data_IF_406260394640
#
_entry.id   IF_406260394640
#
_cell.length_a   1.000
_cell.length_b   1.000
_cell.length_c   1.000
_cell.angle_alpha   90.00
_cell.angle_beta   90.00
_cell.angle_gamma   90.00
#
_symmetry.space_group_name_H-M   'P 1'
#
loop_
_entity.id
_entity.type
_entity.pdbx_description
1 polymer ?
#
# COMPACT_ATOMS: atom_id res chain seq x y z
N UNK A 1 1.24 20.74 -5.22
CA UNK A 1 1.46 19.40 -3.59
C UNK A 1 0.21 19.28 -3.22
N UNK A 2 -0.42 18.09 -3.57
CA UNK A 2 -1.87 17.53 -3.74
C UNK A 2 -2.10 16.80 -2.49
N UNK A 3 -3.22 18.04 -2.13
CA UNK A 3 -4.02 17.82 -0.78
C UNK A 3 -4.33 16.26 -0.57
N UNK A 4 -3.87 16.12 1.29
CA UNK A 4 -4.28 14.79 1.64
C UNK A 4 -6.01 15.07 1.81
N UNK A 5 -6.31 14.03 2.08
CA UNK A 5 -7.43 13.03 2.83
C UNK A 5 -7.60 13.52 4.14
N UNK A 6 -8.82 13.98 5.00
CA UNK A 6 -8.66 13.84 6.35
C UNK A 6 -8.53 12.23 7.08
N UNK A 7 -7.45 12.10 8.21
CA UNK A 7 -7.01 10.65 8.40
C UNK A 7 -8.49 10.30 8.57
N UNK A 8 -8.83 9.11 8.36
CA UNK A 8 -9.97 8.29 8.55
C UNK A 8 -9.96 7.59 9.64
N UNK A 9 -11.31 7.79 10.00
CA UNK A 9 -11.42 7.03 11.75
C UNK A 9 -12.30 5.70 11.42
N UNK A 10 -11.35 4.38 11.82
CA UNK A 10 -12.36 3.14 11.03
C UNK A 10 -13.26 2.91 12.02
N UNK A 11 -13.60 3.86 12.95
CA UNK A 11 -14.52 3.42 13.97
C UNK A 11 -15.59 4.07 13.97
N UNK A 12 -15.63 5.06 12.69
CA UNK A 12 -16.32 6.06 12.60
C UNK A 12 -16.25 6.37 11.30
N UNK A 13 -17.12 5.91 10.02
CA UNK A 13 -16.93 6.29 9.03
C UNK A 13 -17.53 7.57 8.32
N UNK A 14 -16.85 8.51 7.26
CA UNK A 14 -17.28 9.58 7.38
C UNK A 14 -18.14 9.25 5.98
N UNK A 15 -19.29 9.87 5.65
CA UNK A 15 -20.14 9.63 4.13
C UNK A 15 -18.99 9.75 3.01
N UNK A 16 -19.43 8.24 2.26
CA UNK A 16 -18.66 8.04 0.76
C UNK A 16 -17.58 7.44 1.26
N UNK A 17 -17.34 6.97 2.47
CA UNK A 17 -16.15 5.98 2.40
C UNK A 17 -16.45 4.53 2.55
N UNK A 18 -15.83 3.32 2.10
CA UNK A 18 -16.37 1.96 1.98
C UNK A 18 -15.25 1.49 2.53
N UNK A 19 -15.93 0.66 3.58
CA UNK A 19 -14.78 -0.48 4.14
C UNK A 19 -14.33 -1.65 2.65
N UNK A 20 -13.35 -1.99 2.82
CA UNK A 20 -13.56 -3.16 1.46
C UNK A 20 -12.65 -4.47 2.97
N UNK A 21 -11.80 -4.40 3.40
CA UNK A 21 -11.37 -5.58 4.24
C UNK A 21 -10.60 -4.76 5.66
N UNK A 22 -10.22 -5.86 6.41
CA UNK A 22 -9.16 -5.64 7.54
C UNK A 22 -7.91 -6.57 6.95
N UNK A 23 -6.95 -6.41 7.46
CA UNK A 23 -5.49 -7.55 7.33
C UNK A 23 -5.15 -7.31 9.03
N UNK A 24 -4.58 -8.21 9.64
CA UNK A 24 -3.41 -8.45 10.86
C UNK A 24 -2.33 -8.42 10.40
N UNK A 25 -1.49 -7.67 9.80
CA UNK A 25 -0.23 -8.07 9.23
C UNK A 25 0.86 -9.08 9.88
N UNK A 26 1.07 -9.50 9.68
CA UNK A 26 1.41 -11.47 9.87
C UNK A 26 3.39 -10.75 10.40
N UNK A 27 3.41 -9.66 10.17
CA UNK A 27 5.21 -9.35 10.29
C UNK A 27 5.46 -8.72 11.68
N UNK A 28 4.07 -7.70 11.93
CA UNK A 28 4.10 -6.72 12.42
C UNK A 28 3.38 -7.11 13.44
N UNK A 29 3.61 -7.61 15.02
CA UNK A 29 2.34 -7.40 16.24
C UNK A 29 1.85 -5.98 16.40
N UNK A 30 0.42 -6.23 16.13
CA UNK A 30 -0.62 -5.39 17.10
C UNK A 30 -0.57 -4.19 15.63
N UNK A 31 -0.07 -4.83 14.86
CA UNK A 31 -0.35 -3.46 13.43
C UNK A 31 -1.51 -4.44 12.61
N UNK A 32 -2.48 -3.46 12.37
CA UNK A 32 -3.74 -3.64 11.41
C UNK A 32 -3.84 -3.20 10.26
N UNK A 33 -4.09 -3.16 9.14
CA UNK A 33 -4.34 -2.26 8.03
C UNK A 33 -5.71 -2.92 7.37
N UNK A 34 -6.35 -1.47 7.41
CA UNK A 34 -7.64 -1.43 6.62
C UNK A 34 -7.62 -0.23 5.25
N UNK A 35 -8.77 -1.16 4.37
CA UNK A 35 -8.42 -1.10 3.49
C UNK A 35 -10.45 -0.05 2.65
N UNK A 36 -9.95 1.45 2.24
CA UNK A 36 -11.48 2.28 2.22
C UNK A 36 -11.16 2.59 0.63
N UNK A 37 -12.33 2.08 0.16
CA UNK A 37 -12.53 3.24 -1.10
C UNK A 37 -13.48 4.66 -0.66
N UNK A 38 -12.29 5.70 -0.94
CA UNK A 38 -13.15 7.34 -0.65
C UNK A 38 -12.48 7.97 -1.60
N UNK A 39 -13.99 8.41 -2.77
CA UNK A 39 -13.79 8.87 -3.94
C UNK A 39 -13.47 7.94 -5.14
N UNK A 40 -12.43 8.36 -5.63
CA UNK A 40 -11.47 7.84 -6.56
C UNK A 40 -10.31 6.90 -5.76
N UNK A 41 -10.49 7.00 -5.15
CA UNK A 41 -8.57 6.57 -4.46
C UNK A 41 -9.15 5.52 -3.46
N UNK A 42 -8.14 4.05 -2.86
CA UNK A 42 -8.02 3.44 -2.67
C UNK A 42 -7.04 4.10 -1.46
N UNK A 43 -7.61 4.09 -0.08
CA UNK A 43 -6.91 4.71 1.22
C UNK A 43 -6.83 3.05 2.16
N UNK A 44 -5.32 3.32 2.19
CA UNK A 44 -4.67 2.12 3.48
C UNK A 44 -4.72 3.01 4.75
N UNK A 45 -5.64 2.79 5.04
CA UNK A 45 -5.25 2.79 7.02
C UNK A 45 -4.31 2.30 8.35
N UNK A 46 -3.05 2.92 8.57
CA UNK A 46 -2.38 1.67 9.47
C UNK A 46 -2.65 2.14 10.57
N UNK A 47 -2.92 1.14 11.52
CA UNK A 47 -2.56 1.38 13.09
C UNK A 47 -2.14 0.49 13.88
N UNK A 48 -1.07 1.13 14.23
CA UNK A 48 0.04 -0.20 15.08
C UNK A 48 0.18 0.15 17.01
N UNK A 49 -0.18 -0.70 17.20
CA UNK A 49 -0.11 -0.83 18.63
C UNK A 49 1.53 -0.65 19.13
N UNK A 50 2.00 0.47 19.61
CA UNK A 50 3.43 0.59 19.98
C UNK A 50 3.68 0.53 21.89
N UNK A 51 4.33 -0.78 22.29
CA UNK A 51 4.48 -1.01 23.40
C UNK A 51 5.51 -0.68 24.15
N UNK A 52 6.93 -0.16 23.29
CA UNK A 52 7.95 0.19 23.99
C UNK A 52 8.20 1.78 24.17
N UNK A 53 8.79 1.75 25.62
CA UNK A 53 9.00 3.36 25.75
C UNK A 53 8.13 4.30 26.03
N UNK A 54 7.22 4.27 25.28
CA UNK A 54 5.66 5.24 25.14
C UNK A 54 4.22 4.53 24.55
N UNK A 55 3.65 3.25 25.58
CA UNK A 55 2.65 2.96 25.14
C UNK A 55 1.58 3.57 24.38
N UNK A 56 1.19 3.29 23.25
CA UNK A 56 0.00 4.20 22.23
C UNK A 56 -0.43 3.39 20.98
N UNK A 57 -1.13 4.00 20.43
CA UNK A 57 -1.62 4.20 18.82
C UNK A 57 -1.21 4.54 18.15
N UNK A 58 0.04 4.39 16.99
CA UNK A 58 0.34 5.24 16.23
C UNK A 58 -0.82 4.93 14.65
N UNK A 59 -1.56 5.81 14.18
CA UNK A 59 -1.90 6.32 12.96
C UNK A 59 -1.96 7.04 12.14
N UNK A 60 -1.55 6.31 10.61
CA UNK A 60 -1.56 6.85 9.33
C UNK A 60 -2.26 6.09 8.46
N UNK A 61 -2.46 6.87 7.34
CA UNK A 61 -2.70 6.11 6.04
C UNK A 61 -1.87 6.38 4.72
N UNK A 62 -1.93 5.68 3.83
CA UNK A 62 -1.46 6.04 2.61
C UNK A 62 -3.07 6.18 1.24
N UNK A 63 -2.74 7.06 0.60
CA UNK A 63 -3.61 7.34 -0.80
C UNK A 63 -3.45 7.50 -1.75
N UNK A 64 -3.97 6.31 -2.79
CA UNK A 64 -3.39 5.79 -3.94
C UNK A 64 -4.84 5.79 -4.73
N UNK A 65 -4.94 6.86 -6.27
CA UNK A 65 -5.66 6.23 -6.81
C UNK A 65 -5.83 5.07 -6.96
N UNK A 66 -7.21 4.74 -7.12
CA UNK A 66 -8.05 3.66 -7.58
C UNK A 66 -7.46 2.90 -8.82
N UNK A 67 -7.56 3.53 -9.86
CA UNK A 67 -6.86 2.92 -10.80
C UNK A 67 -5.65 2.40 -10.53
N UNK A 68 -4.54 2.95 -9.90
CA UNK A 68 -3.37 2.19 -10.09
C UNK A 68 -3.51 0.85 -9.24
N UNK A 69 -4.59 0.46 -8.72
CA UNK A 69 -4.17 -1.09 -8.42
C UNK A 69 -3.97 -1.64 -9.18
N UNK A 70 -4.54 -2.02 -10.26
CA UNK A 70 -4.09 -2.91 -10.99
C UNK A 70 -2.58 -2.97 -11.61
N UNK A 71 -2.52 -1.50 -11.85
CA UNK A 71 -0.81 -1.48 -12.12
C UNK A 71 0.45 -1.75 -10.68
N UNK A 72 -0.54 -1.63 -9.86
CA UNK A 72 0.47 -2.52 -8.37
C UNK A 72 0.94 -3.52 -8.51
N UNK A 73 -0.39 -4.41 -8.76
CA UNK A 73 -0.57 -5.92 -8.94
C UNK A 73 0.62 -6.14 -10.19
N UNK A 74 0.47 -5.57 -11.69
CA UNK A 74 1.00 -5.87 -12.76
C UNK A 74 2.84 -5.67 -12.59
N UNK A 75 3.07 -4.47 -11.93
CA UNK A 75 4.10 -3.84 -10.92
C UNK A 75 4.88 -5.50 -10.61
N UNK A 76 4.49 -5.62 -9.68
CA UNK A 76 4.75 -6.90 -9.07
C UNK A 76 4.99 -8.20 -9.93
N UNK A 77 3.90 -8.35 -10.71
CA UNK A 77 4.17 -9.74 -11.44
C UNK A 77 4.70 -9.46 -12.57
N UNK A 78 5.14 -8.32 -12.98
CA UNK A 78 5.67 -8.33 -14.41
C UNK A 78 7.19 -7.53 -14.40
N UNK A 79 7.05 -6.65 -13.47
CA UNK A 79 7.99 -5.70 -13.23
C UNK A 79 9.33 -6.62 -12.36
N UNK A 80 8.53 -6.98 -11.86
CA UNK A 80 10.13 -8.08 -10.55
C UNK A 80 10.28 -9.28 -10.71
N UNK A 81 8.82 -10.24 -11.42
CA UNK A 81 9.03 -11.50 -11.39
C UNK A 81 9.52 -12.20 -13.11
N UNK A 82 9.38 -11.21 -13.75
CA UNK A 82 9.18 -11.80 -15.44
C UNK A 82 11.04 -11.07 -16.04
N UNK A 83 11.49 -11.76 -16.06
CA UNK A 83 13.02 -11.25 -16.48
C UNK A 83 12.76 -9.78 -17.74
N UNK A 84 13.83 -9.41 -17.68
CA UNK A 84 14.04 -7.88 -19.12
C UNK A 84 13.14 -8.07 -20.39
N UNK A 85 13.68 -9.59 -21.12
CA UNK A 85 13.22 -9.58 -22.19
C UNK A 85 11.35 -10.30 -22.00
N UNK A 86 11.15 -10.01 -20.93
CA UNK A 86 9.30 -10.41 -20.87
C UNK A 86 8.72 -9.56 -20.09
N UNK A 87 9.24 -7.73 -20.20
CA UNK A 87 9.04 -6.68 -19.75
C UNK A 87 9.15 -6.99 -17.60
N UNK A 88 10.17 -7.24 -17.38
CA UNK A 88 10.82 -7.33 -16.15
C UNK A 88 11.86 -6.29 -16.21
N UNK A 89 11.86 -5.95 -15.00
CA UNK A 89 13.11 -4.89 -14.85
C UNK A 89 14.47 -5.33 -14.87
N UNK A 90 15.68 -4.87 -15.43
CA UNK A 90 16.69 -5.16 -15.55
C UNK A 90 17.59 -5.52 -13.98
N UNK A 91 18.20 -6.58 -14.07
CA UNK A 91 18.95 -6.57 -13.18
C UNK A 91 19.28 -5.50 -11.89
N UNK A 92 19.88 -4.83 -12.60
CA UNK A 92 20.47 -3.31 -11.43
C UNK A 92 19.47 -2.16 -11.34
N UNK A 93 18.01 -2.53 -11.09
CA UNK A 93 16.69 -1.43 -10.75
C UNK A 93 16.15 -2.59 -9.88
N UNK A 94 15.71 -1.74 -8.94
CA UNK A 94 15.22 -2.71 -7.54
C UNK A 94 13.97 -1.44 -7.01
N UNK A 95 13.21 -0.88 -7.92
CA UNK A 95 12.00 0.07 -7.98
C UNK A 95 11.63 0.04 -9.60
N UNK A 96 9.94 0.53 -9.52
CA UNK A 96 9.50 1.10 -10.64
C UNK A 96 8.61 2.25 -10.27
N UNK A 97 8.61 3.27 -11.11
CA UNK A 97 8.12 4.53 -10.79
C UNK A 97 6.96 4.93 -12.71
N UNK A 98 5.61 5.23 -11.71
CA UNK A 98 4.79 5.36 -12.56
C UNK A 98 3.49 7.04 -12.65
N UNK A 99 3.56 7.66 -13.38
CA UNK A 99 2.52 8.51 -13.08
C UNK A 99 1.07 7.96 -13.42
N UNK A 100 0.41 7.87 -12.69
CA UNK A 100 -0.88 7.56 -12.31
C UNK A 100 -1.81 8.44 -11.36
N UNK A 101 -2.88 9.30 -12.47
CA UNK A 101 -3.82 10.46 -12.73
C UNK A 101 -2.99 11.05 -12.06
N UNK A 102 -2.27 11.74 -12.34
CA UNK A 102 -1.11 13.09 -12.27
C UNK A 102 -0.19 12.59 -10.56
N UNK A 103 -0.39 11.53 -9.81
CA UNK A 103 0.27 11.19 -8.59
C UNK A 103 1.62 10.21 -9.10
N UNK A 104 2.48 10.41 -8.86
CA UNK A 104 3.72 9.52 -8.99
C UNK A 104 3.60 8.18 -8.05
N UNK A 105 3.62 7.00 -8.38
CA UNK A 105 3.60 6.22 -7.46
C UNK A 105 5.41 5.09 -7.89
N UNK A 106 5.54 4.59 -6.35
CA UNK A 106 6.54 3.95 -6.52
C UNK A 106 5.98 2.41 -5.91
N UNK A 107 6.96 1.17 -7.17
CA UNK A 107 6.89 -0.22 -6.16
C UNK A 107 8.66 -0.09 -6.13
N UNK A 108 9.36 -0.57 -4.90
CA UNK A 108 10.70 -1.04 -4.66
C UNK A 108 10.41 -2.01 -3.64
N UNK A 109 11.40 -3.32 -4.47
CA UNK A 109 12.03 -4.19 -3.45
C UNK A 109 12.96 -4.23 -2.69
N UNK A 110 12.32 -4.56 -1.33
CA UNK A 110 13.80 -4.43 -0.17
C UNK A 110 13.83 -5.48 0.62
N UNK A 111 14.98 -5.75 1.60
CA UNK A 111 15.58 -7.18 2.20
C UNK A 111 15.04 -7.32 3.57
N UNK A 112 14.35 -6.09 3.77
CA UNK A 112 14.10 -6.26 5.50
C UNK A 112 12.83 -5.27 5.31
N UNK A 113 12.03 -5.49 4.55
CA UNK A 113 10.49 -4.70 4.95
C UNK A 113 9.44 -5.43 5.96
N UNK A 114 9.54 -6.51 6.05
CA UNK A 114 8.59 -6.84 7.62
C UNK A 114 9.75 -7.51 8.55
N UNK A 115 10.79 -7.12 8.77
CA UNK A 115 11.46 -7.44 9.86
C UNK A 115 13.50 -7.75 9.32
N UNK A 116 13.96 -8.13 9.94
CA UNK A 116 15.43 -8.45 9.71
C UNK A 116 15.71 -9.67 8.83
N UNK A 117 16.00 -9.66 7.54
CA UNK A 117 15.64 -10.61 6.54
C UNK A 117 14.47 -11.14 6.12
N UNK A 118 13.57 -10.34 6.62
CA UNK A 118 12.15 -10.49 5.66
C UNK A 118 11.95 -9.59 4.56
N UNK A 119 12.59 -10.06 3.50
CA UNK A 119 11.85 -9.46 2.10
C UNK A 119 10.79 -8.97 2.05
N UNK A 120 10.30 -7.87 0.60
CA UNK A 120 9.33 -7.63 0.45
C UNK A 120 9.33 -6.10 -0.32
N UNK A 121 8.06 -5.50 -0.37
CA UNK A 121 8.08 -4.87 -1.63
C UNK A 121 7.51 -3.49 -0.72
N UNK A 122 8.05 -1.87 -0.87
CA UNK A 122 7.54 -0.93 -0.52
C UNK A 122 6.69 -0.26 -1.62
N UNK A 123 4.97 0.28 -1.37
CA UNK A 123 4.45 0.74 -1.91
C UNK A 123 4.59 2.74 -1.65
N UNK A 124 4.85 3.30 -2.69
CA UNK A 124 5.17 4.53 -1.74
C UNK A 124 4.20 5.96 -2.64
N UNK A 125 3.67 7.00 -2.16
CA UNK A 125 3.23 7.85 -3.11
C UNK A 125 4.56 8.97 -3.15
N UNK A 126 5.13 9.08 -4.19
CA UNK A 126 5.85 10.16 -4.08
C UNK A 126 4.87 11.53 -4.33
N UNK A 127 3.74 12.03 -4.65
CA UNK A 127 3.05 13.02 -4.94
C UNK A 127 2.16 13.04 -3.15
N UNK A 128 2.27 12.78 -2.49
CA UNK A 128 2.00 12.75 -1.12
C UNK A 128 2.87 12.85 -0.05
N UNK A 129 2.79 13.61 1.20
CA UNK A 129 3.31 13.35 2.08
C UNK A 129 2.95 12.84 3.31
N UNK A 130 3.73 12.24 4.12
CA UNK A 130 3.57 11.22 5.64
C UNK A 130 2.34 12.27 6.25
N UNK A 131 1.46 11.88 6.91
CA UNK A 131 0.57 11.94 8.09
C UNK A 131 1.87 11.93 9.69
N UNK A 132 2.49 11.05 9.80
CA UNK A 132 3.76 11.19 10.80
C UNK A 132 4.57 12.27 10.82
N UNK A 133 5.00 12.70 9.35
CA UNK A 133 6.57 13.11 9.35
C UNK A 133 6.26 14.19 7.77
N UNK A 134 6.01 15.30 7.72
CA UNK A 134 5.69 16.04 6.57
C UNK A 134 6.79 15.93 5.72
N UNK A 135 7.83 15.84 6.02
CA UNK A 135 9.20 15.89 5.25
C UNK A 135 9.13 13.57 4.56
N UNK A 136 8.43 13.40 4.66
CA UNK A 136 8.54 12.16 4.13
C UNK A 136 7.50 11.89 3.25
N UNK A 137 7.58 10.88 2.10
CA UNK A 137 6.25 10.43 1.34
C UNK A 137 5.36 9.02 2.41
N UNK A 138 4.63 9.15 1.90
CA UNK A 138 3.45 8.37 2.32
C UNK A 138 3.70 6.76 2.17
N UNK A 139 3.97 5.95 2.55
CA UNK A 139 4.44 4.80 2.79
C UNK A 139 4.03 3.39 2.95
N UNK A 140 4.03 2.40 2.43
CA UNK A 140 3.14 1.23 3.13
C UNK A 140 3.82 -0.01 2.24
N UNK A 141 4.39 -0.92 3.91
CA UNK A 141 5.14 -2.01 3.40
C UNK A 141 4.50 -3.23 3.25
N UNK A 142 4.84 -3.86 1.99
CA UNK A 142 4.09 -5.18 1.71
C UNK A 142 5.08 -6.18 1.79
N UNK A 143 5.52 -6.82 3.28
CA UNK A 143 6.36 -8.09 3.43
C UNK A 143 5.95 -9.00 2.56
N UNK A 144 6.80 -10.13 2.07
CA UNK A 144 6.35 -11.12 1.47
C UNK A 144 5.67 -12.48 2.50
N UNK A 145 5.78 -12.59 3.30
CA UNK A 145 4.50 -13.41 4.11
C UNK A 145 3.36 -13.04 3.91
N UNK A 146 3.44 -11.33 3.92
CA UNK A 146 1.96 -10.31 3.92
C UNK A 146 1.34 -10.37 2.49
N UNK A 147 2.28 -10.31 1.82
CA UNK A 147 1.87 -10.24 0.26
C UNK A 147 1.46 -11.30 -0.32
N UNK A 148 2.60 -12.53 -0.04
CA UNK A 148 2.26 -13.82 -1.10
C UNK A 148 1.52 -15.06 0.00
N UNK A 149 1.25 -15.46 1.19
CA UNK A 149 1.08 -15.84 2.10
C UNK A 149 -0.43 -15.87 2.81
N UNK A 150 -0.62 -14.43 3.19
CA UNK A 150 -1.48 -14.05 4.23
C UNK A 150 -2.71 -13.17 3.18
N UNK A 151 -2.64 -13.62 1.54
CA UNK A 151 -3.95 -13.22 1.01
C UNK A 151 -3.93 -11.82 0.29
N UNK A 152 -3.17 -10.62 0.84
CA UNK A 152 -3.07 -9.25 0.13
C UNK A 152 -2.85 -9.28 -1.01
N UNK A 153 -1.90 -10.07 -2.03
CA UNK A 153 -2.05 -9.87 -3.12
C UNK A 153 -3.47 -10.31 -4.17
N UNK A 154 -3.83 -11.74 -3.49
CA UNK A 154 -5.00 -11.86 -3.94
C UNK A 154 -6.49 -11.43 -3.58
N UNK A 155 -6.24 -9.99 -2.68
CA UNK A 155 -7.15 -9.07 -2.50
C UNK A 155 -6.98 -7.93 -3.57
N UNK A 156 -5.62 -7.47 -3.68
CA UNK A 156 -5.61 -6.68 -4.67
C UNK A 156 -5.68 -6.99 -6.00
N UNK A 157 -5.69 -8.22 -6.57
CA UNK A 157 -6.06 -8.71 -8.00
C UNK A 157 -7.74 -8.34 -7.76
N UNK A 158 -8.38 -9.01 -7.20
CA UNK A 158 -10.00 -9.29 -6.82
C UNK A 158 -10.42 -7.75 -6.83
N UNK A 159 -9.94 -6.82 -5.82
CA UNK A 159 -10.44 -5.75 -5.98
C UNK A 159 -9.84 -4.50 -7.46
N UNK A 160 -8.61 -4.96 -7.79
CA UNK A 160 -8.60 -4.43 -9.03
C UNK A 160 -9.78 -4.68 -10.42
N UNK A 161 -9.68 -6.30 -10.07
CA UNK A 161 -10.89 -6.52 -11.49
C UNK A 161 -12.46 -6.04 -11.02
N UNK A 162 -12.53 -6.37 -9.54
CA UNK A 162 -13.85 -5.47 -9.32
C UNK A 162 -14.36 -3.55 -9.94
N UNK A 163 -13.35 -3.04 -9.27
CA UNK A 163 -12.91 -1.71 -10.08
C UNK A 163 -12.97 -1.52 -11.45
N UNK A 164 -12.29 -2.47 -12.63
CA UNK A 164 -12.57 -2.38 -13.83
C UNK A 164 -13.96 -2.61 -13.93
N UNK A 165 -14.63 -3.25 -13.31
CA UNK A 165 -15.85 -3.48 -13.69
C UNK A 165 -16.85 -2.57 -13.31
N UNK A 166 -16.80 -1.83 -12.53
CA UNK A 166 -17.39 -0.42 -11.80
C UNK A 166 -18.41 -1.23 -10.82
N UNK A 167 -17.73 -2.47 -10.18
CA UNK A 167 -18.52 -2.63 -9.16
C UNK A 167 -17.99 -2.68 -7.76
N UNK A 168 -17.33 -1.59 -7.62
CA UNK A 168 -16.57 -0.93 -6.18
C UNK A 168 -16.43 0.33 -6.92
#
# INVERSE_FOLDING_TARGET
MIEKFSLINPDHLTPGTRFLKKFENPCFKGKEEFYFKKANHLIIYIRKLVTWKKPGIIETQIEIPASAIQWIVDTIEIKFFKPHAQGGLPIDKFHYIEKIEGEELMIARGVSIGGENIAGYKLINLSRNSYILTTSKQEFAMPDPFLFEHGLMDFLKDLGAKISEGKI
#
